data_IF_140062549923
#
_entry.id   IF_140062549923
#
_cell.length_a   1.000
_cell.length_b   1.000
_cell.length_c   1.000
_cell.angle_alpha   90.00
_cell.angle_beta   90.00
_cell.angle_gamma   90.00
#
_symmetry.space_group_name_H-M   'P 1'
#
loop_
_entity.id
_entity.type
_entity.pdbx_description
1 polymer ?
#
# COMPACT_ATOMS: atom_id res chain seq x y z
N UNK A 1 1.44 20.14 9.25
CA UNK A 1 1.94 19.12 8.23
C UNK A 1 3.68 18.68 8.50
N UNK A 2 3.82 18.58 9.42
CA UNK A 2 5.45 18.43 9.14
C UNK A 2 6.32 16.95 9.96
N UNK A 3 4.80 15.96 10.35
CA UNK A 3 5.03 14.93 10.77
C UNK A 3 5.01 14.13 9.41
N UNK A 4 4.53 14.52 8.09
CA UNK A 4 4.71 13.94 7.07
C UNK A 4 5.71 13.59 6.11
N UNK A 5 6.51 14.60 6.33
CA UNK A 5 7.67 14.76 5.18
C UNK A 5 9.10 13.19 5.72
N UNK A 6 9.21 12.95 7.21
CA UNK A 6 10.03 12.16 7.47
C UNK A 6 9.63 10.67 6.81
N UNK A 7 7.92 10.54 7.46
CA UNK A 7 7.36 9.51 6.72
C UNK A 7 8.17 8.81 5.63
N UNK A 8 7.23 9.94 4.28
CA UNK A 8 6.91 9.92 3.09
C UNK A 8 8.55 9.97 2.45
N UNK A 9 9.24 10.54 3.30
CA UNK A 9 10.81 9.79 2.82
C UNK A 9 11.40 8.47 3.22
N UNK A 10 10.91 7.96 4.40
CA UNK A 10 11.31 6.67 4.46
C UNK A 10 10.34 5.52 4.54
N UNK A 11 9.14 5.95 4.15
CA UNK A 11 8.69 4.82 3.10
C UNK A 11 8.85 4.78 1.89
N UNK A 12 8.60 5.80 1.42
CA UNK A 12 9.24 6.15 -0.19
C UNK A 12 10.75 5.56 -0.04
N UNK A 13 11.73 6.00 0.42
CA UNK A 13 13.04 5.14 -0.28
C UNK A 13 13.14 4.02 0.36
N UNK A 14 12.44 3.24 1.28
CA UNK A 14 12.11 2.17 1.50
C UNK A 14 11.64 1.00 0.32
N UNK A 15 10.07 1.58 -0.52
CA UNK A 15 9.64 1.04 -1.51
C UNK A 15 10.61 1.35 -3.00
N UNK A 16 11.36 2.41 -2.80
CA UNK A 16 12.66 2.62 -4.08
C UNK A 16 13.89 1.23 -3.37
N UNK A 17 14.33 1.20 -2.29
CA UNK A 17 14.95 0.18 -2.32
C UNK A 17 14.24 -1.59 -2.31
N UNK A 18 13.23 -1.57 -1.93
CA UNK A 18 12.57 -3.02 -2.35
C UNK A 18 12.66 -3.24 -4.52
N UNK A 19 12.22 -2.09 -4.79
CA UNK A 19 11.82 -2.10 -5.97
C UNK A 19 13.11 -2.21 -7.22
N UNK A 20 14.18 -1.82 -6.32
CA UNK A 20 15.49 -1.95 -6.88
C UNK A 20 16.38 -3.24 -6.14
N UNK A 21 15.91 -3.91 -5.66
CA UNK A 21 16.41 -5.50 -5.67
C UNK A 21 15.87 -6.22 -6.45
N UNK A 22 15.14 -5.99 -7.66
CA UNK A 22 14.68 -7.10 -7.94
C UNK A 22 13.83 -8.50 -7.71
N UNK A 23 13.90 -8.59 -6.46
CA UNK A 23 13.42 -9.61 -5.68
C UNK A 23 11.91 -9.45 -5.83
N UNK A 24 10.84 -9.94 -6.71
CA UNK A 24 9.66 -9.95 -7.08
C UNK A 24 8.37 -10.53 -5.87
N UNK A 25 9.56 -11.69 -5.07
CA UNK A 25 8.57 -11.98 -4.09
C UNK A 25 8.56 -11.14 -2.72
N UNK A 26 10.27 -10.58 -2.68
CA UNK A 26 9.95 -9.23 -1.60
C UNK A 26 8.75 -8.05 -2.47
N UNK A 27 8.67 -7.36 -3.32
CA UNK A 27 7.84 -6.57 -3.57
C UNK A 27 6.65 -7.27 -3.39
N UNK A 28 6.29 -8.67 -3.89
CA UNK A 28 4.84 -8.62 -2.96
C UNK A 28 4.32 -9.17 -1.80
N UNK A 29 5.29 -9.49 -1.38
CA UNK A 29 5.03 -9.17 0.12
C UNK A 29 4.70 -7.64 0.59
N UNK A 30 5.99 -7.13 0.51
CA UNK A 30 5.84 -5.64 0.86
C UNK A 30 4.81 -5.22 0.60
N UNK A 31 3.71 -5.56 -0.77
CA UNK A 31 2.12 -5.31 -0.87
C UNK A 31 1.08 -5.63 0.10
N UNK A 32 1.58 -6.86 -0.04
CA UNK A 32 0.63 -7.52 1.15
C UNK A 32 0.55 -6.47 2.70
N UNK A 33 1.43 -6.25 3.08
CA UNK A 33 1.69 -5.49 4.19
C UNK A 33 1.40 -4.44 4.35
N UNK A 34 1.36 -3.10 3.25
CA UNK A 34 1.33 -1.90 3.01
C UNK A 34 -0.31 -1.80 2.77
N UNK A 35 -1.38 -3.50 2.21
CA UNK A 35 -2.73 -3.12 2.24
C UNK A 35 -3.51 -2.71 3.97
N UNK A 36 -2.67 -3.08 4.78
CA UNK A 36 -3.57 -2.79 6.12
C UNK A 36 -3.90 -0.91 5.97
N UNK A 37 -3.08 -0.73 5.48
CA UNK A 37 -2.94 1.11 5.11
C UNK A 37 -4.67 1.39 4.38
N UNK A 38 -5.07 1.47 3.63
CA UNK A 38 -6.11 2.18 2.61
C UNK A 38 -7.14 1.38 3.62
N UNK A 39 -7.20 0.15 3.98
CA UNK A 39 -8.14 -0.39 4.63
C UNK A 39 -8.44 0.65 5.97
N UNK A 40 -7.20 0.44 6.50
CA UNK A 40 -7.75 1.44 8.10
C UNK A 40 -7.97 2.98 7.63
N UNK A 41 -7.54 3.53 6.72
CA UNK A 41 -7.59 5.07 6.32
C UNK A 41 -8.84 5.15 5.82
N UNK A 42 -9.74 3.97 5.46
CA UNK A 42 -10.88 3.84 4.90
C UNK A 42 -12.07 3.97 6.04
N UNK A 43 -11.75 3.31 6.68
CA UNK A 43 -12.66 2.80 7.95
C UNK A 43 -12.06 4.57 9.40
N UNK A 44 -10.86 5.07 8.91
CA UNK A 44 -10.83 6.36 9.93
C UNK A 44 -11.63 7.86 9.06
N UNK A 45 -11.78 7.55 7.70
CA UNK A 45 -12.16 8.49 7.18
C UNK A 45 -13.57 8.37 7.48
N UNK A 46 -14.33 7.40 7.23
CA UNK A 46 -16.08 6.93 7.46
C UNK A 46 -15.87 7.81 8.95
N UNK A 47 -15.30 7.13 9.73
CA UNK A 47 -15.76 7.36 11.39
C UNK A 47 -15.34 9.01 11.67
N UNK A 48 -13.99 9.60 11.12
CA UNK A 48 -13.98 11.12 11.36
C UNK A 48 -14.61 12.11 10.56
N UNK A 49 -14.25 11.66 9.54
CA UNK A 49 -15.12 12.68 8.32
C UNK A 49 -16.41 12.26 7.93
N UNK A 50 -17.07 10.92 8.06
CA UNK A 50 -18.26 11.26 8.01
C UNK A 50 -18.68 10.74 6.33
N UNK A 51 -17.48 10.42 6.00
CA UNK A 51 -17.34 9.39 4.24
C UNK A 51 -16.04 9.85 3.42
N UNK A 52 -16.22 9.06 2.32
CA UNK A 52 -14.49 9.53 1.58
C UNK A 52 -14.36 7.64 1.89
N UNK A 53 -14.56 6.87 2.55
CA UNK A 53 -13.60 5.60 2.61
C UNK A 53 -13.76 5.18 1.24
N UNK A 54 -14.50 5.38 -0.30
CA UNK A 54 -14.36 4.35 -1.32
C UNK A 54 -12.94 5.06 -2.13
N UNK A 55 -12.38 6.20 -1.77
CA UNK A 55 -11.06 6.87 -2.54
C UNK A 55 -9.87 6.59 -1.62
N UNK A 56 -10.08 5.38 -0.24
CA UNK A 56 -8.74 4.17 0.08
C UNK A 56 -9.55 2.74 -0.08
N UNK A 57 -10.43 2.23 -0.52
CA UNK A 57 -10.83 1.03 -0.31
C UNK A 57 -10.81 0.60 -1.55
N UNK A 58 -10.77 1.90 -2.60
CA UNK A 58 -10.04 1.49 -4.24
C UNK A 58 -8.69 0.90 -4.75
N UNK A 59 -7.98 1.12 -3.74
CA UNK A 59 -6.47 0.55 -3.43
C UNK A 59 -6.54 -1.21 -3.19
N UNK A 60 -6.89 -1.50 -1.93
CA UNK A 60 -6.70 -3.09 -1.76
C UNK A 60 -7.05 -4.03 -2.82
N UNK A 61 -8.05 -3.95 -3.83
CA UNK A 61 -8.38 -4.89 -4.83
C UNK A 61 -6.88 -4.77 -5.47
N UNK A 62 -6.84 -3.25 -6.06
CA UNK A 62 -5.43 -2.95 -6.91
C UNK A 62 -3.90 -3.92 -6.36
N UNK A 63 -3.69 -3.51 -5.12
CA UNK A 63 -2.40 -4.46 -4.45
C UNK A 63 -2.87 -5.70 -4.56
N UNK A 64 -3.84 -6.52 -4.44
CA UNK A 64 -4.21 -7.55 -4.21
C UNK A 64 -4.19 -8.36 -5.86
N UNK A 65 -4.10 -7.78 -6.50
CA UNK A 65 -4.10 -8.50 -8.03
C UNK A 65 -2.21 -7.71 -8.49
N UNK A 66 -1.93 -6.71 -8.46
CA UNK A 66 -0.41 -6.68 -8.29
C UNK A 66 0.07 -7.94 -7.89
N UNK A 67 0.11 -7.94 -6.51
CA UNK A 67 0.55 -8.73 -5.68
C UNK A 67 0.75 -10.60 -5.89
N UNK A 68 -0.72 -10.75 -6.54
CA UNK A 68 -0.78 -12.09 -7.43
C UNK A 68 -0.43 -12.59 -8.42
N UNK A 69 -0.01 -11.12 -9.26
CA UNK A 69 1.23 -11.66 -10.58
C UNK A 69 2.49 -11.66 -9.60
N UNK A 70 3.14 -10.84 -8.93
CA UNK A 70 4.38 -10.62 -8.15
C UNK A 70 4.52 -12.53 -7.66
N UNK A 71 3.79 -13.21 -6.97
CA UNK A 71 3.46 -14.38 -6.62
C UNK A 71 3.33 -15.41 -7.90
N UNK A 72 3.29 -14.89 -8.75
CA UNK A 72 2.89 -15.76 -10.22
C UNK A 72 1.32 -16.25 -10.42
N UNK A 73 0.66 -16.21 -9.63
CA UNK A 73 -0.82 -16.49 -9.81
C UNK A 73 -1.04 -16.38 -11.21
N UNK A 74 -0.95 -14.99 -11.95
CA UNK A 74 -1.25 -14.41 -12.87
C UNK A 74 -0.71 -14.04 -13.72
N UNK A 75 -0.71 -14.70 -15.11
CA UNK A 75 0.12 -14.46 -16.27
C UNK A 75 0.28 -13.02 -17.06
#
# INVERSE_FOLDING_TARGET
>A
MRIWGVRNLTVGSLLAFIWNSGDEKLMGTSLCVVVALPVVDGFVSRLLIGGGELQHWVFPPVIGLLAARLFGWLD
#
